data_IF_237750080995
#
_entry.id   IF_237750080995
#
_cell.length_a   1.000
_cell.length_b   1.000
_cell.length_c   1.000
_cell.angle_alpha   90.00
_cell.angle_beta   90.00
_cell.angle_gamma   90.00
#
_symmetry.space_group_name_H-M   'P 1'
#
loop_
_entity.id
_entity.type
_entity.pdbx_description
1 polymer ?
#
# COMPACT_ATOMS: atom_id res chain seq x y z
N UNK A 1 -29.16 3.62 -15.25
CA UNK A 1 -28.79 3.32 -13.97
C UNK A 1 -28.62 2.25 -13.50
N UNK A 2 -28.25 1.18 -13.56
CA UNK A 2 -28.37 0.04 -12.90
C UNK A 2 -27.55 0.11 -11.18
N UNK A 3 -28.24 0.63 -10.50
CA UNK A 3 -27.84 0.10 -9.09
C UNK A 3 -27.16 -1.31 -8.77
N UNK A 4 -26.02 -1.38 -9.40
CA UNK A 4 -25.19 -2.54 -8.36
C UNK A 4 -24.43 -2.35 -7.11
N UNK A 5 -25.11 -3.36 -6.74
CA UNK A 5 -24.87 -3.49 -5.11
C UNK A 5 -23.54 -3.64 -5.60
N UNK A 6 -22.93 -3.52 -3.81
CA UNK A 6 -21.33 -4.52 -3.70
C UNK A 6 -21.61 -5.95 -4.13
N UNK A 7 -20.79 -6.14 -4.58
CA UNK A 7 -20.19 -7.62 -5.80
C UNK A 7 -20.31 -8.56 -4.12
N UNK A 8 -21.04 -9.61 -4.11
CA UNK A 8 -20.45 -10.27 -3.02
C UNK A 8 -19.00 -11.35 -2.87
N UNK A 9 -18.44 -10.72 -3.58
CA UNK A 9 -16.91 -10.97 -3.25
C UNK A 9 -16.16 -9.75 -2.11
N UNK A 10 -17.03 -8.80 -2.53
CA UNK A 10 -16.15 -7.27 -1.56
C UNK A 10 -17.16 -7.48 -0.28
N UNK A 11 -18.61 -8.17 0.10
CA UNK A 11 -19.07 -8.32 1.11
C UNK A 11 -18.78 -9.29 1.58
N UNK A 12 -18.00 -10.24 1.55
CA UNK A 12 -17.00 -11.08 2.32
C UNK A 12 -15.72 -10.62 2.83
N UNK A 13 -15.17 -9.97 1.89
CA UNK A 13 -13.77 -9.12 2.19
C UNK A 13 -14.58 -7.92 3.51
N UNK A 14 -15.46 -7.15 3.56
CA UNK A 14 -15.75 -6.22 4.67
C UNK A 14 -16.35 -7.06 5.75
N UNK A 15 -17.07 -7.83 5.46
CA UNK A 15 -16.98 -8.93 6.93
C UNK A 15 -15.99 -9.15 7.41
N UNK A 16 -14.63 -9.77 6.49
CA UNK A 16 -13.51 -10.26 7.50
C UNK A 16 -12.69 -9.20 8.00
N UNK A 17 -13.29 -8.05 7.30
CA UNK A 17 -12.53 -7.07 7.80
C UNK A 17 -12.99 -6.15 9.08
N UNK A 18 -14.22 -6.79 9.16
CA UNK A 18 -14.87 -5.82 10.08
C UNK A 18 -14.17 -6.70 11.54
N UNK A 19 -14.03 -8.12 11.18
CA UNK A 19 -13.57 -8.44 12.42
C UNK A 19 -12.27 -8.50 13.10
N UNK A 20 -11.53 -7.61 11.57
CA UNK A 20 -9.77 -7.21 12.24
C UNK A 20 -10.24 -5.80 13.09
N UNK A 21 -11.37 -5.12 12.54
CA UNK A 21 -11.09 -4.05 13.45
C UNK A 21 -11.59 -3.83 15.09
N UNK A 22 -11.79 -5.15 15.24
CA UNK A 22 -11.64 -4.98 17.23
C UNK A 22 -9.86 -4.96 17.66
N UNK A 23 -9.76 -4.16 18.22
CA UNK A 23 -8.46 -4.20 18.79
C UNK A 23 -8.14 -5.26 20.05
N UNK A 24 -9.01 -5.51 20.55
CA UNK A 24 -8.84 -6.72 21.88
C UNK A 24 -8.71 -8.09 21.09
N UNK A 25 -8.91 -8.63 20.16
CA UNK A 25 -9.22 -9.36 19.48
C UNK A 25 -7.62 -9.65 18.07
N UNK A 26 -7.50 -8.79 18.04
CA UNK A 26 -6.41 -9.24 17.00
C UNK A 26 -5.13 -7.67 17.04
N UNK A 27 -4.02 -7.56 16.90
CA UNK A 27 -2.50 -7.05 16.89
C UNK A 27 -1.88 -6.74 15.65
N UNK A 28 -1.79 -6.15 14.75
CA UNK A 28 -1.04 -6.15 14.00
C UNK A 28 -0.63 -4.34 13.68
N UNK A 29 0.31 -4.13 12.55
CA UNK A 29 0.78 -2.73 12.37
C UNK A 29 0.51 -2.78 11.38
N UNK A 30 0.46 -3.49 10.42
CA UNK A 30 -0.16 -3.44 8.74
C UNK A 30 -0.96 -4.17 7.96
N UNK A 31 -1.57 -3.67 7.51
CA UNK A 31 -2.84 -3.92 6.94
C UNK A 31 -2.43 -4.11 5.16
N UNK A 32 -2.66 -4.80 4.48
CA UNK A 32 -2.65 -5.23 2.80
C UNK A 32 -3.75 -6.50 2.61
N UNK A 33 -4.23 -5.93 1.47
CA UNK A 33 -5.44 -6.60 0.91
C UNK A 33 -4.68 -7.15 -0.44
N UNK A 34 -3.73 -7.70 -0.88
CA UNK A 34 -3.42 -7.71 -2.17
C UNK A 34 -4.05 -8.09 -3.32
N UNK A 35 -3.98 -7.43 -4.19
CA UNK A 35 -5.40 -7.69 -5.85
C UNK A 35 -6.54 -7.08 -5.17
N UNK A 36 -6.80 -6.85 -3.97
CA UNK A 36 -8.22 -6.11 -3.81
C UNK A 36 -8.09 -4.29 -4.61
N UNK A 37 -8.56 -4.01 -5.63
CA UNK A 37 -8.77 -2.41 -5.74
C UNK A 37 -10.25 -1.94 -5.83
N UNK A 38 -11.38 -3.10 -5.24
CA UNK A 38 -13.05 -2.35 -5.36
C UNK A 38 -12.31 -0.89 -4.33
N UNK A 39 -13.54 -0.18 -4.58
CA UNK A 39 -13.74 1.54 -4.02
C UNK A 39 -14.22 0.85 -2.65
N UNK A 40 -15.18 0.03 -2.66
CA UNK A 40 -15.61 -0.34 -1.58
C UNK A 40 -15.54 -1.31 -0.47
N UNK A 41 -13.83 -1.90 -0.71
CA UNK A 41 -13.51 -2.32 0.38
C UNK A 41 -12.34 -1.73 0.95
N UNK A 42 -11.63 -1.04 -0.41
CA UNK A 42 -9.86 -0.17 0.15
C UNK A 42 -10.99 0.84 1.12
N UNK A 43 -11.89 1.45 0.65
CA UNK A 43 -12.30 2.57 1.76
C UNK A 43 -12.81 1.99 3.34
N UNK A 44 -13.44 1.12 2.97
CA UNK A 44 -13.76 0.16 4.93
C UNK A 44 -12.41 -0.38 5.26
N UNK A 45 -11.31 -0.53 4.44
CA UNK A 45 -9.60 -0.67 5.28
C UNK A 45 -9.33 0.42 5.60
N UNK A 46 -9.46 1.60 4.74
CA UNK A 46 -9.41 2.74 5.40
C UNK A 46 -9.55 2.99 6.61
N UNK A 47 -11.16 3.23 6.66
CA UNK A 47 -12.05 3.54 8.09
C UNK A 47 -11.21 2.85 8.80
N UNK A 48 -11.33 1.26 8.57
CA UNK A 48 -10.55 0.52 9.88
C UNK A 48 -9.36 0.48 10.68
N UNK A 49 -8.37 1.56 9.41
CA UNK A 49 -7.13 1.60 10.06
C UNK A 49 -7.20 3.00 10.89
N UNK A 50 -8.00 3.92 10.38
CA UNK A 50 -8.23 5.39 11.03
C UNK A 50 -9.11 4.99 12.77
N UNK A 51 -10.08 4.08 12.69
CA UNK A 51 -10.38 3.96 13.70
C UNK A 51 -9.69 3.14 14.73
N UNK A 52 -9.00 2.25 14.28
CA UNK A 52 -8.14 1.55 15.11
C UNK A 52 -6.98 2.74 15.83
N UNK A 53 -6.06 3.58 14.53
CA UNK A 53 -5.23 4.07 14.68
C UNK A 53 -3.45 3.75 15.20
N UNK A 54 -3.75 2.03 15.20
CA UNK A 54 -2.73 1.28 15.42
C UNK A 54 -1.97 -0.16 13.99
N UNK A 55 -2.64 0.61 12.90
CA UNK A 55 -2.35 -0.11 11.55
C UNK A 55 -2.25 1.11 10.34
N UNK A 56 -1.44 0.65 10.07
CA UNK A 56 -1.48 1.01 8.41
C UNK A 56 -1.74 0.58 7.28
N UNK A 57 -2.58 1.10 6.16
CA UNK A 57 -2.83 0.46 5.35
C UNK A 57 -2.21 0.28 4.27
N UNK A 58 -1.84 -0.50 3.74
CA UNK A 58 -0.94 -0.43 1.99
C UNK A 58 -1.91 -1.14 1.18
N UNK A 59 -1.80 -0.13 0.23
CA UNK A 59 -3.52 -0.23 -0.75
C UNK A 59 -2.74 -0.72 -2.42
N UNK A 60 -3.10 -1.48 -3.00
CA UNK A 60 -3.24 -1.86 -4.39
C UNK A 60 -4.23 -0.58 -5.07
N UNK A 61 -3.72 -0.08 -6.06
CA UNK A 61 -5.10 0.82 -6.99
C UNK A 61 -5.08 0.29 -8.15
N UNK A 62 -6.95 0.66 -8.52
CA UNK A 62 -7.47 0.25 -10.08
C UNK A 62 -6.12 0.95 -11.25
N UNK A 63 -6.57 -0.06 -11.96
CA UNK A 63 -5.86 0.06 -13.13
C UNK A 63 -6.23 0.40 -14.43
N UNK A 64 -6.13 1.33 -15.18
CA UNK A 64 -6.56 1.95 -16.71
C UNK A 64 -5.73 1.61 -17.73
N UNK A 65 -6.42 1.06 -18.69
CA UNK A 65 -5.62 1.13 -19.91
C UNK A 65 -5.64 2.46 -20.29
N UNK A 66 -4.93 3.00 -22.00
CA UNK A 66 -4.70 3.98 -22.39
C UNK A 66 -6.29 4.46 -23.00
N UNK A 67 -7.62 3.78 -22.73
CA UNK A 67 -9.14 3.89 -23.10
C UNK A 67 -10.18 4.00 -22.33
N UNK A 68 -9.07 4.31 -20.61
CA UNK A 68 -9.85 4.87 -19.88
C UNK A 68 -10.72 3.19 -19.05
N UNK A 69 -10.24 2.44 -19.60
CA UNK A 69 -10.91 0.55 -19.02
C UNK A 69 -10.55 0.37 -18.14
N UNK A 70 -10.85 0.07 -16.96
CA UNK A 70 -10.35 -1.13 -15.82
C UNK A 70 -9.28 -2.32 -16.67
N UNK A 71 -8.22 -2.81 -16.12
CA UNK A 71 -7.33 -3.49 -16.07
C UNK A 71 -7.47 -4.85 -15.61
N UNK A 72 -8.53 -5.86 -15.95
CA UNK A 72 -8.19 -7.03 -15.29
C UNK A 72 -7.34 -7.80 -15.52
N UNK A 73 -6.88 -7.80 -17.16
CA UNK A 73 -6.11 -8.75 -17.79
C UNK A 73 -4.70 -8.36 -17.05
N UNK A 74 -3.77 -9.13 -16.77
CA UNK A 74 -2.38 -9.41 -16.39
C UNK A 74 -1.84 -9.03 -17.80
N UNK A 75 -1.86 -9.01 -18.80
CA UNK A 75 -1.02 -8.72 -20.08
C UNK A 75 -1.36 -7.13 -20.70
N UNK A 76 -2.48 -6.64 -20.27
CA UNK A 76 -2.68 -5.37 -20.68
C UNK A 76 -1.72 -4.36 -19.76
N UNK A 77 -0.89 -3.55 -20.49
CA UNK A 77 -0.31 -2.65 -19.50
C UNK A 77 -1.14 -1.62 -19.00
N UNK A 78 -0.58 -0.70 -18.11
CA UNK A 78 -1.37 0.39 -17.35
C UNK A 78 -0.68 1.28 -18.27
N UNK A 79 -2.71 2.42 -18.57
CA UNK A 79 -1.95 3.99 -18.90
C UNK A 79 -1.96 4.78 -17.68
N UNK A 80 -0.52 5.24 -17.22
CA UNK A 80 -0.58 5.88 -16.11
C UNK A 80 -1.43 7.03 -15.32
N UNK A 81 -1.43 7.89 -16.96
CA UNK A 81 -2.02 9.39 -16.71
C UNK A 81 -3.52 8.56 -16.04
N UNK A 82 -4.11 7.70 -16.57
CA UNK A 82 -6.11 7.28 -16.62
C UNK A 82 -5.87 6.71 -15.49
N UNK A 83 -4.98 6.23 -14.93
CA UNK A 83 -4.78 5.58 -13.53
C UNK A 83 -4.54 6.08 -12.39
N UNK A 84 -3.77 7.34 -12.33
CA UNK A 84 -3.75 8.10 -11.54
C UNK A 84 -4.66 9.60 -11.70
N UNK A 85 -5.79 9.74 -12.62
CA UNK A 85 -6.82 10.15 -13.36
C UNK A 85 -8.10 9.76 -12.24
N UNK A 86 -8.20 7.81 -12.10
CA UNK A 86 -8.74 7.48 -11.70
C UNK A 86 -9.00 7.38 -10.07
N UNK A 87 -7.61 7.50 -9.54
CA UNK A 87 -7.24 7.39 -8.39
C UNK A 87 -7.56 8.77 -7.22
N UNK A 88 -6.97 10.04 -8.43
CA UNK A 88 -7.83 11.18 -7.78
C UNK A 88 -8.89 11.77 -7.75
N UNK A 89 -9.39 10.66 -8.16
CA UNK A 89 -11.00 11.08 -8.54
C UNK A 89 -11.96 10.79 -7.05
N UNK A 90 -11.28 9.27 -6.51
CA UNK A 90 -11.69 9.46 -4.74
C UNK A 90 -11.08 9.80 -4.15
N UNK A 91 -10.27 11.57 -4.28
CA UNK A 91 -10.33 12.70 -2.96
C UNK A 91 -9.58 12.22 -1.78
N UNK A 92 -9.29 10.87 -1.61
CA UNK A 92 -8.80 10.37 -0.80
C UNK A 92 -7.75 11.19 0.23
N UNK A 93 -7.81 11.44 1.64
CA UNK A 93 -7.36 12.53 2.39
C UNK A 93 -7.10 11.82 4.15
N UNK A 94 -5.89 11.24 3.78
CA UNK A 94 -5.65 9.84 5.61
C UNK A 94 -4.49 9.75 5.50
N UNK A 95 -3.76 9.87 6.81
CA UNK A 95 -2.36 9.28 7.22
C UNK A 95 -2.15 8.08 7.17
N UNK A 96 -3.61 7.07 7.57
CA UNK A 96 -3.48 6.16 7.81
C UNK A 96 -3.30 4.96 6.49
N UNK A 97 -3.30 5.50 5.07
CA UNK A 97 -2.94 4.37 3.73
C UNK A 97 -2.13 4.85 3.35
N UNK A 98 -1.43 3.95 2.20
CA UNK A 98 -0.16 4.44 1.17
C UNK A 98 -0.79 3.55 0.37
N UNK A 99 -0.82 4.64 -0.90
CA UNK A 99 -1.04 3.54 -2.51
C UNK A 99 0.13 3.51 -3.33
N UNK A 100 0.32 1.92 -3.29
CA UNK A 100 1.41 1.49 -4.43
C UNK A 100 1.25 1.35 -6.12
N UNK A 101 2.13 1.48 -6.96
CA UNK A 101 1.62 1.41 -8.22
C UNK A 101 3.23 1.13 -8.83
N UNK A 102 3.14 0.22 -10.36
CA UNK A 102 2.62 -0.75 -10.37
C UNK A 102 2.55 -2.02 -10.15
N UNK A 103 2.12 -2.88 -10.15
CA UNK A 103 2.20 -4.19 -10.26
C UNK A 103 3.73 -5.06 -10.47
N UNK A 104 4.32 -5.43 -9.81
CA UNK A 104 5.49 -6.32 -10.37
C UNK A 104 5.74 -7.42 -11.01
N UNK A 105 6.92 -8.00 -11.80
CA UNK A 105 6.96 -9.77 -12.25
C UNK A 105 8.10 -9.99 -11.31
N UNK A 106 7.20 -10.96 -10.26
CA UNK A 106 8.12 -11.59 -9.33
C UNK A 106 8.61 -13.33 -10.17
N UNK A 107 9.34 -14.13 -9.66
CA UNK A 107 9.77 -15.37 -10.33
C UNK A 107 9.18 -16.69 -8.92
N UNK A 108 8.16 -17.11 -9.78
CA UNK A 108 7.10 -18.18 -9.07
C UNK A 108 8.28 -19.01 -8.16
N UNK A 109 8.13 -19.61 -6.73
CA UNK A 109 9.27 -20.42 -6.15
C UNK A 109 8.86 -21.69 -6.63
N UNK A 110 8.07 -22.11 -7.24
CA UNK A 110 7.46 -23.85 -7.39
C UNK A 110 8.34 -23.98 -8.92
N UNK A 111 8.28 -23.25 -9.98
CA UNK A 111 9.02 -23.42 -11.18
C UNK A 111 9.51 -22.52 -11.73
N UNK A 112 9.92 -21.23 -10.85
CA UNK A 112 10.74 -20.00 -11.34
C UNK A 112 10.34 -18.76 -12.35
N UNK A 113 8.98 -19.65 -12.75
CA UNK A 113 7.93 -18.88 -14.15
C UNK A 113 7.89 -17.17 -13.22
N UNK A 114 8.09 -16.36 -14.09
CA UNK A 114 7.61 -14.89 -14.40
C UNK A 114 6.05 -15.08 -13.76
N UNK A 115 5.56 -14.17 -12.78
CA UNK A 115 4.25 -13.72 -12.50
C UNK A 115 4.02 -12.33 -12.49
N UNK A 116 3.33 -11.97 -12.51
CA UNK A 116 2.63 -10.51 -11.84
C UNK A 116 2.10 -10.72 -10.69
N UNK A 117 2.35 -9.71 -9.91
CA UNK A 117 2.45 -9.90 -8.69
C UNK A 117 1.48 -8.07 -8.01
N UNK A 118 0.49 -7.87 -7.23
CA UNK A 118 0.57 -6.40 -6.92
C UNK A 118 1.62 -6.60 -6.12
N UNK A 119 1.81 -4.77 -6.11
CA UNK A 119 2.92 -4.09 -5.40
C UNK A 119 2.41 -4.39 -3.99
N UNK A 120 1.74 -4.29 -3.52
CA UNK A 120 1.53 -4.72 -1.67
C UNK A 120 2.09 -5.87 -1.02
N UNK A 121 2.16 -6.93 -2.26
CA UNK A 121 2.91 -8.24 -1.69
C UNK A 121 4.19 -7.92 -1.93
N UNK A 122 4.66 -7.04 -2.57
CA UNK A 122 6.26 -7.23 -2.62
C UNK A 122 6.68 -5.88 -1.47
N UNK A 123 5.86 -4.75 -1.57
CA UNK A 123 6.20 -3.93 -0.30
C UNK A 123 5.87 -4.46 1.23
N UNK A 124 5.06 -5.64 1.37
CA UNK A 124 5.04 -6.28 2.35
C UNK A 124 6.87 -6.90 3.06
N UNK A 125 7.21 -7.67 1.90
CA UNK A 125 8.98 -8.21 2.37
C UNK A 125 9.60 -7.15 2.40
N UNK A 126 9.50 -5.93 1.81
CA UNK A 126 10.61 -4.64 2.01
C UNK A 126 9.67 -4.07 3.38
N UNK A 127 8.66 -3.66 4.08
CA UNK A 127 8.41 -3.26 5.24
C UNK A 127 8.91 -3.70 6.35
N UNK A 128 8.96 -5.33 6.38
CA UNK A 128 9.03 -6.69 7.24
C UNK A 128 10.93 -6.88 7.36
N UNK A 129 11.38 -6.84 5.89
CA UNK A 129 13.11 -6.97 6.59
C UNK A 129 13.55 -5.48 6.94
N UNK A 130 12.86 -4.40 6.13
CA UNK A 130 13.32 -3.04 7.01
C UNK A 130 12.84 -3.12 8.86
N UNK A 131 11.71 -3.48 9.39
CA UNK A 131 11.56 -3.59 10.43
C UNK A 131 12.26 -4.45 11.07
N UNK A 132 12.90 -5.80 10.50
CA UNK A 132 13.93 -6.95 11.05
C UNK A 132 15.69 -6.44 11.26
N UNK A 133 15.99 -5.28 10.55
CA UNK A 133 17.22 -4.81 10.21
C UNK A 133 17.31 -3.71 10.91
N UNK A 134 16.19 -2.98 11.02
CA UNK A 134 16.15 -1.25 11.24
C UNK A 134 15.10 -1.29 12.60
N UNK A 135 14.11 -0.25 12.08
CA UNK A 135 13.29 -0.05 13.12
C UNK A 135 11.90 0.36 11.97
N UNK A 136 10.87 0.31 12.71
CA UNK A 136 9.35 0.55 11.76
C UNK A 136 9.03 1.81 11.39
N UNK A 137 10.15 2.86 11.78
CA UNK A 137 10.39 4.45 11.60
C UNK A 137 11.60 4.80 10.40
N UNK A 138 12.04 3.85 10.08
CA UNK A 138 12.71 4.40 8.93
C UNK A 138 12.23 3.58 7.92
N UNK A 139 12.29 4.94 6.28
CA UNK A 139 11.77 4.83 5.24
C UNK A 139 12.11 3.65 4.39
N UNK A 140 10.93 2.63 4.45
CA UNK A 140 10.73 1.32 2.93
C UNK A 140 10.85 2.15 2.16
N UNK A 141 12.00 2.43 1.70
CA UNK A 141 11.82 3.35 0.53
C UNK A 141 13.35 3.82 0.08
N UNK A 142 13.52 3.84 -1.69
CA UNK A 142 14.92 3.77 -2.38
C UNK A 142 15.88 3.06 -2.30
N UNK A 143 17.29 3.48 -3.05
CA UNK A 143 18.11 2.40 -3.35
C UNK A 143 18.75 1.05 -2.11
N UNK A 144 18.54 1.98 -0.45
CA UNK A 144 19.23 1.07 0.31
C UNK A 144 17.75 0.07 0.82
N UNK A 145 16.77 0.65 1.36
CA UNK A 145 15.54 0.09 1.65
C UNK A 145 14.84 -0.23 1.20
N UNK A 146 14.46 0.56 -0.05
CA UNK A 146 13.14 -0.23 -0.81
C UNK A 146 13.87 -1.11 -2.07
N UNK A 147 14.38 -1.83 -1.89
CA UNK A 147 14.50 -2.94 -2.98
C UNK A 147 13.23 -4.44 -2.93
N UNK A 148 12.74 -4.37 -3.64
CA UNK A 148 11.79 -5.58 -3.63
C UNK A 148 12.18 -6.72 -3.97
N UNK A 149 11.90 -8.14 -3.75
CA UNK A 149 11.96 -9.25 -4.69
C UNK A 149 11.89 -9.12 -5.71
N UNK A 150 11.83 -8.53 -6.59
CA UNK A 150 10.59 -8.50 -7.90
C UNK A 150 12.08 -8.34 -8.81
N UNK A 151 11.96 -8.45 -10.24
CA UNK A 151 13.02 -8.47 -11.26
C UNK A 151 12.74 -7.06 -12.26
N UNK A 152 11.40 -6.78 -12.30
CA UNK A 152 10.60 -6.14 -13.52
C UNK A 152 9.40 -5.34 -12.82
N UNK A 153 9.05 -3.89 -12.88
CA UNK A 153 8.37 -3.14 -12.56
C UNK A 153 7.11 -3.40 -14.60
N UNK A 154 5.61 -3.69 -13.84
CA UNK A 154 4.60 -3.36 -15.59
C UNK A 154 5.06 -2.07 -16.30
N UNK A 155 5.48 -1.44 -15.55
CA UNK A 155 5.27 -0.02 -16.38
C UNK A 155 6.61 0.43 -16.26
N UNK A 156 7.62 0.51 -17.32
CA UNK A 156 9.08 1.60 -17.49
C UNK A 156 8.36 2.98 -16.88
N UNK A 157 8.81 2.99 -16.50
CA UNK A 157 8.72 4.87 -15.93
C UNK A 157 10.05 6.06 -16.35
N UNK A 158 9.83 7.06 -16.60
CA UNK A 158 10.89 8.34 -16.68
C UNK A 158 10.47 8.63 -15.45
N UNK A 159 11.50 9.97 -15.50
CA UNK A 159 11.09 10.76 -14.11
C UNK A 159 9.97 11.56 -14.67
N UNK A 160 9.48 12.26 -15.35
CA UNK A 160 8.13 13.04 -15.55
C UNK A 160 6.57 11.96 -15.14
N UNK A 161 6.93 10.60 -14.99
CA UNK A 161 5.79 10.10 -14.87
C UNK A 161 6.53 9.32 -13.23
N UNK A 162 7.38 9.51 -12.64
CA UNK A 162 7.59 9.86 -11.40
C UNK A 162 7.10 10.63 -10.34
N UNK A 163 7.44 11.53 -11.14
CA UNK A 163 6.71 13.16 -10.33
C UNK A 163 5.09 13.01 -10.54
N UNK A 164 5.01 12.75 -11.50
CA UNK A 164 3.65 12.75 -11.55
C UNK A 164 2.57 11.87 -10.58
N UNK A 165 3.30 10.57 -10.50
CA UNK A 165 2.58 9.69 -9.55
C UNK A 165 3.05 10.12 -8.13
N UNK A 166 3.97 10.73 -7.65
CA UNK A 166 4.11 11.21 -6.63
C UNK A 166 3.67 12.69 -5.93
N UNK A 167 3.08 13.31 -6.79
CA UNK A 167 2.34 14.24 -6.54
C UNK A 167 0.84 13.89 -6.80
N UNK A 168 0.75 13.13 -7.24
CA UNK A 168 -0.59 12.32 -6.78
C UNK A 168 -0.95 11.49 -5.31
N UNK A 169 0.27 11.50 -5.12
CA UNK A 169 0.20 10.90 -3.27
C UNK A 169 0.22 9.28 -3.91
N UNK A 170 0.60 8.76 -4.94
CA UNK A 170 0.88 7.10 -5.28
C UNK A 170 2.45 7.15 -4.92
N UNK A 171 3.23 6.19 -4.17
CA UNK A 171 4.19 5.56 -4.54
C UNK A 171 4.92 4.87 -5.27
N UNK A 172 5.45 5.39 -6.17
CA UNK A 172 6.09 4.52 -7.46
C UNK A 172 6.86 3.40 -7.13
N UNK A 173 6.75 2.29 -7.66
CA UNK A 173 7.64 1.27 -7.42
C UNK A 173 8.32 1.20 -9.13
N UNK A 174 9.49 0.92 -9.23
CA UNK A 174 10.47 1.22 -11.00
C UNK A 174 11.50 -0.01 -10.56
N UNK A 175 12.48 0.38 -12.17
CA UNK A 175 13.43 0.10 -11.87
C UNK A 175 14.73 1.55 -12.49
N UNK A 176 15.82 1.24 -11.25
CA UNK A 176 16.28 2.30 -11.87
C UNK A 176 17.18 2.54 -13.10
N UNK A 177 17.49 3.55 -13.50
CA UNK A 177 18.35 2.96 -14.75
C UNK A 177 20.16 2.24 -14.87
N UNK A 178 20.63 1.94 -15.72
CA UNK A 178 21.49 1.18 -15.47
C UNK A 178 21.29 0.02 -13.99
N UNK A 179 20.17 -0.62 -13.32
CA UNK A 179 19.99 -1.28 -12.55
C UNK A 179 18.73 -2.28 -13.03
N UNK A 180 18.90 -2.48 -14.66
CA UNK A 180 18.15 -3.89 -14.80
C UNK A 180 18.31 -5.34 -14.11
N UNK A 181 16.90 -5.60 -13.67
CA UNK A 181 16.55 -6.74 -13.04
C UNK A 181 16.28 -6.30 -11.39
N UNK A 182 16.59 -5.44 -11.27
CA UNK A 182 16.10 -4.74 -9.61
C UNK A 182 15.36 -3.71 -9.72
N UNK A 183 14.14 -3.62 -8.68
CA UNK A 183 12.95 -3.26 -8.78
C UNK A 183 13.08 -2.56 -7.04
N UNK A 184 12.79 -1.50 -7.15
CA UNK A 184 12.82 -0.22 -5.36
C UNK A 184 11.57 0.63 -5.62
N UNK A 185 11.08 0.78 -4.91
CA UNK A 185 10.07 1.63 -3.95
C UNK A 185 10.39 2.74 -3.83
N UNK A 186 9.95 3.79 -4.38
CA UNK A 186 10.62 5.51 -4.60
C UNK A 186 9.97 6.46 -3.96
N UNK A 187 8.95 6.15 -3.27
CA UNK A 187 7.85 6.86 -2.32
C UNK A 187 7.65 6.79 -1.27
N UNK A 188 7.37 7.41 -0.04
CA UNK A 188 7.00 7.04 0.99
C UNK A 188 5.81 8.13 1.38
N UNK A 189 5.07 8.06 0.53
CA UNK A 189 3.89 9.03 1.18
C UNK A 189 3.07 8.52 1.16
N UNK A 190 2.01 9.09 2.95
CA UNK A 190 0.68 8.17 3.00
C UNK A 190 -0.49 9.54 2.23
N UNK A 191 -1.71 9.13 1.92
CA UNK A 191 -2.83 9.52 1.08
C UNK A 191 -3.36 11.11 2.10
N UNK A 192 -2.30 11.74 3.10
CA UNK A 192 -2.71 12.64 3.63
C UNK A 192 -2.25 14.01 2.63
N UNK A 193 -3.55 14.82 2.51
CA UNK A 193 -3.11 15.53 1.60
C UNK A 193 -2.67 17.27 2.31
N UNK A 194 -2.84 17.24 3.54
CA UNK A 194 -2.75 18.45 4.19
C UNK A 194 -1.05 18.33 4.75
N UNK A 195 -0.70 19.50 4.66
CA UNK A 195 1.02 19.76 4.61
C UNK A 195 1.57 19.32 6.01
N UNK A 196 1.74 18.36 6.48
CA UNK A 196 2.40 17.92 7.91
C UNK A 196 3.16 16.52 7.98
N UNK A 197 3.80 16.46 9.05
CA UNK A 197 4.83 15.46 9.22
C UNK A 197 4.13 14.17 8.76
N UNK A 198 2.88 13.77 9.13
CA UNK A 198 2.22 12.68 9.09
C UNK A 198 1.87 12.35 7.00
N UNK A 199 1.98 13.26 6.33
CA UNK A 199 2.48 12.97 4.93
C UNK A 199 3.25 11.59 4.66
N UNK A 200 4.29 11.15 5.64
CA UNK A 200 5.04 10.39 5.72
C UNK A 200 4.99 9.11 5.80
N UNK A 201 5.09 8.12 5.53
CA UNK A 201 4.93 6.56 5.99
C UNK A 201 5.74 6.43 7.55
N UNK A 202 6.89 6.81 7.08
CA UNK A 202 8.17 6.82 8.16
C UNK A 202 7.19 7.39 9.61
N UNK A 203 6.83 8.59 9.54
CA UNK A 203 6.53 9.41 11.13
C UNK A 203 5.07 8.45 11.34
N UNK A 204 4.32 8.43 9.85
CA UNK A 204 3.04 7.38 10.77
C UNK A 204 3.24 6.52 11.46
N UNK A 205 4.20 5.72 10.93
CA UNK A 205 4.38 3.97 11.47
C UNK A 205 5.14 4.67 12.59
N UNK A 206 6.19 5.38 13.26
CA UNK A 206 6.70 5.61 14.38
C UNK A 206 5.49 5.99 15.25
N UNK A 207 4.33 6.61 14.95
CA UNK A 207 3.68 7.17 16.01
C UNK A 207 2.57 5.68 16.22
N UNK A 208 2.45 5.01 15.50
CA UNK A 208 1.54 3.57 15.42
C UNK A 208 2.75 3.19 16.46
N UNK A 209 3.79 2.62 16.78
CA UNK A 209 5.05 2.15 17.34
C UNK A 209 4.86 2.68 18.46
N UNK A 210 4.54 3.77 18.88
CA UNK A 210 5.12 4.43 20.20
C UNK A 210 3.62 4.29 20.69
N UNK A 211 2.48 4.45 20.38
CA UNK A 211 1.20 4.19 20.66
C UNK A 211 0.90 3.00 21.12
N UNK A 212 1.55 1.96 19.80
CA UNK A 212 1.61 0.55 20.89
C UNK A 212 2.18 0.33 22.30
N UNK A 213 3.87 1.12 22.37
CA UNK A 213 4.50 0.72 23.33
C UNK A 213 3.62 1.29 24.45
N UNK A 214 3.69 2.61 24.37
CA UNK A 214 2.58 3.15 25.72
C UNK A 214 1.39 2.64 26.02
N UNK A 215 0.90 1.82 25.14
CA UNK A 215 -0.38 1.28 25.69
C UNK A 215 0.33 -0.23 26.61
N UNK A 216 1.07 -0.77 25.98
CA UNK A 216 1.46 -2.19 26.58
C UNK A 216 2.22 -1.86 28.20
N UNK A 217 2.89 -0.23 28.39
CA UNK A 217 3.09 0.00 29.76
C UNK A 217 2.13 0.39 30.65
N UNK A 218 0.99 1.22 29.82
CA UNK A 218 -0.32 1.59 30.20
C UNK A 218 -1.01 0.59 31.52
N UNK A 219 -1.21 -0.73 30.31
CA UNK A 219 -1.69 -2.05 30.88
C UNK A 219 -0.79 -2.47 32.16
N UNK A 220 0.37 -2.61 32.11
CA UNK A 220 0.72 -2.67 33.21
C UNK A 220 0.86 -2.14 34.38
N UNK A 221 0.60 -0.93 34.32
CA UNK A 221 0.15 0.48 35.09
C UNK A 221 -0.86 0.07 35.80
N UNK A 222 -1.92 -0.53 35.24
CA UNK A 222 -3.71 -0.40 35.42
C UNK A 222 -4.21 -0.23 36.86
N UNK A 223 -3.66 -1.58 37.29
CA UNK A 223 -3.73 -1.56 38.83
C UNK A 223 -2.74 -1.87 39.76
N UNK A 224 -1.46 -0.95 39.76
CA UNK A 224 -0.77 -0.80 40.07
C UNK A 224 -0.76 0.39 41.19
N UNK A 225 -0.26 0.70 42.67
CA UNK A 225 -0.73 1.77 43.36
C UNK A 225 -0.13 3.11 43.31
#
# INVERSE_FOLDING_TARGET
MASTGPDPSDTLDISLLSILSDKSATEFQLLVLPGQRSSSVTDYAISACEERFDALYVMDIVKKDAGDAVIEDDLVRPGVRHTIKEFSNRSLNTSFAAAYFPDVLMRRPSDNAPILVPPTVGMMGVMSRNDSIADPWFAPAGLNRGKLNAFESQVQMNRDVLDSLYDADINPIYVPAGREGEVYAFGQKTLLQDASALDRINVRRLLIDIRRKVKKVGEQLLFEP
#
